data_IF_463766517450
#
_entry.id   IF_463766517450
#
_cell.length_a   1.000
_cell.length_b   1.000
_cell.length_c   1.000
_cell.angle_alpha   90.00
_cell.angle_beta   90.00
_cell.angle_gamma   90.00
#
_symmetry.space_group_name_H-M   'P 1'
#
loop_
_entity.id
_entity.type
_entity.pdbx_description
1 polymer ?
#
# COMPACT_ATOMS: atom_id res chain seq x y z
N UNK A 1 -33.43 41.99 -12.15
CA UNK A 1 -34.05 40.69 -11.58
C UNK A 1 -33.30 40.11 -10.49
N UNK A 2 -33.20 40.29 -9.37
CA UNK A 2 -33.33 39.83 -8.13
C UNK A 2 -32.76 38.46 -8.07
N UNK A 3 -31.75 37.81 -7.38
CA UNK A 3 -31.05 36.84 -7.44
C UNK A 3 -32.37 35.93 -5.99
N UNK A 4 -32.84 34.97 -6.60
CA UNK A 4 -33.76 34.53 -5.82
C UNK A 4 -33.02 32.87 -4.77
N UNK A 5 -33.68 33.31 -3.54
CA UNK A 5 -33.54 32.55 -2.18
C UNK A 5 -32.12 31.70 -2.47
N UNK A 6 -31.97 32.07 -0.91
CA UNK A 6 -30.73 31.50 -0.21
C UNK A 6 -31.49 29.90 -0.22
N UNK A 7 -30.69 28.97 -0.47
CA UNK A 7 -30.93 27.47 -0.72
C UNK A 7 -30.37 27.26 0.84
N UNK A 8 -31.46 26.45 1.66
CA UNK A 8 -31.68 26.30 2.65
C UNK A 8 -30.84 24.94 2.68
N UNK A 9 -30.07 25.37 3.83
CA UNK A 9 -29.10 24.13 4.03
C UNK A 9 -29.33 22.67 4.51
N UNK A 10 -29.03 21.87 3.57
CA UNK A 10 -29.63 20.17 4.17
C UNK A 10 -29.12 20.36 5.86
N UNK A 11 -28.06 20.95 6.15
CA UNK A 11 -27.82 20.74 7.42
C UNK A 11 -29.01 21.73 8.95
N UNK A 12 -29.51 22.67 8.11
CA UNK A 12 -30.84 23.87 8.61
C UNK A 12 -31.79 22.15 9.09
N UNK A 13 -32.45 21.12 8.36
CA UNK A 13 -33.42 19.99 8.73
C UNK A 13 -32.30 18.95 8.80
N UNK A 14 -31.64 18.78 9.82
CA UNK A 14 -31.46 17.23 10.30
C UNK A 14 -32.25 16.95 10.97
N UNK A 15 -32.40 15.18 10.71
CA UNK A 15 -33.26 14.45 11.80
C UNK A 15 -32.62 14.34 12.80
N UNK A 16 -33.35 13.65 14.13
CA UNK A 16 -33.05 13.80 14.95
C UNK A 16 -31.79 12.55 15.33
N UNK A 17 -31.85 11.67 14.56
CA UNK A 17 -30.71 10.37 14.06
C UNK A 17 -29.18 11.19 13.68
N UNK A 18 -29.67 12.44 12.62
CA UNK A 18 -28.56 12.92 12.23
C UNK A 18 -27.79 13.94 12.86
N UNK A 19 -28.42 14.48 14.38
CA UNK A 19 -28.06 15.55 15.05
C UNK A 19 -27.09 14.89 16.08
N UNK A 20 -27.72 13.42 16.66
CA UNK A 20 -26.94 12.74 17.40
C UNK A 20 -25.64 12.15 17.15
N UNK A 21 -25.83 11.85 15.46
CA UNK A 21 -24.33 11.58 14.99
C UNK A 21 -23.52 12.64 14.73
N UNK A 22 -23.98 13.71 14.02
CA UNK A 22 -23.08 14.95 13.95
C UNK A 22 -22.63 15.21 15.41
N UNK A 23 -23.08 15.06 16.27
CA UNK A 23 -23.00 15.57 17.69
C UNK A 23 -21.29 14.60 18.41
N UNK A 24 -21.73 13.54 18.15
CA UNK A 24 -20.96 12.51 18.49
C UNK A 24 -19.64 12.55 17.58
N UNK A 25 -19.64 12.85 15.96
CA UNK A 25 -18.33 12.84 15.38
C UNK A 25 -17.95 14.61 15.74
N UNK A 26 -18.40 15.31 16.23
CA UNK A 26 -17.57 16.84 16.50
C UNK A 26 -17.17 16.39 17.95
N UNK A 27 -17.85 16.28 18.24
CA UNK A 27 -16.85 15.54 19.95
C UNK A 27 -16.05 14.89 19.95
N UNK A 28 -16.25 13.80 18.89
CA UNK A 28 -15.04 12.94 18.88
C UNK A 28 -13.52 14.11 18.04
N UNK A 29 -13.78 14.91 17.27
CA UNK A 29 -13.04 15.79 16.65
C UNK A 29 -12.49 16.61 17.89
N UNK A 30 -13.23 17.28 18.60
CA UNK A 30 -13.07 18.25 19.61
C UNK A 30 -11.76 17.35 20.79
N UNK A 31 -11.75 16.25 20.61
CA UNK A 31 -10.74 15.45 21.84
C UNK A 31 -9.41 15.22 20.93
N UNK A 32 -9.11 15.50 19.50
CA UNK A 32 -7.94 15.55 19.24
C UNK A 32 -6.97 16.53 19.37
N UNK A 33 -5.47 16.48 19.92
CA UNK A 33 -4.67 17.00 20.50
C UNK A 33 -4.02 17.26 19.59
N UNK A 34 -3.53 16.80 18.79
CA UNK A 34 -2.44 17.59 17.57
C UNK A 34 -3.56 17.99 16.16
N UNK A 35 -2.88 19.06 15.85
CA UNK A 35 -3.37 19.58 14.32
C UNK A 35 -4.77 20.24 14.64
N UNK A 36 -5.36 20.88 13.21
CA UNK A 36 -5.99 21.58 13.36
C UNK A 36 -6.99 21.81 12.29
N UNK A 37 -7.85 21.43 12.68
CA UNK A 37 -8.99 20.84 11.81
C UNK A 37 -10.43 21.65 11.92
N UNK A 38 -10.77 22.68 10.77
CA UNK A 38 -11.84 23.11 10.32
C UNK A 38 -12.66 22.45 9.74
N UNK A 39 -14.12 22.10 9.94
CA UNK A 39 -15.39 21.80 9.49
C UNK A 39 -16.14 22.62 9.09
N UNK A 40 -16.32 22.73 8.03
CA UNK A 40 -17.37 23.79 6.95
C UNK A 40 -18.48 22.55 6.84
N UNK A 41 -20.04 23.09 7.34
CA UNK A 41 -21.50 22.41 7.24
C UNK A 41 -22.25 23.47 6.67
N UNK A 42 -22.95 23.56 5.65
CA UNK A 42 -23.71 24.70 5.45
C UNK A 42 -23.01 25.92 5.71
N UNK A 43 -23.76 27.03 6.28
CA UNK A 43 -22.91 28.13 6.58
C UNK A 43 -22.02 28.05 7.58
N UNK A 44 -22.66 26.83 8.00
CA UNK A 44 -20.93 27.40 9.69
C UNK A 44 -19.68 26.51 9.31
N UNK A 45 -19.14 27.41 10.18
CA UNK A 45 -17.82 26.40 10.15
C UNK A 45 -17.49 26.26 11.57
N UNK A 46 -16.61 25.58 11.99
CA UNK A 46 -16.45 24.69 13.48
C UNK A 46 -14.72 24.52 13.31
N UNK A 47 -13.72 25.14 14.52
CA UNK A 47 -12.82 24.86 14.41
C UNK A 47 -12.29 23.99 15.49
N UNK A 48 -11.55 23.05 15.71
CA UNK A 48 -11.46 22.21 16.49
C UNK A 48 -9.66 21.76 16.55
N UNK A 49 -8.94 21.97 17.59
CA UNK A 49 -7.56 20.73 18.07
C UNK A 49 -7.01 22.64 18.40
N UNK A 50 -5.59 22.93 17.79
CA UNK A 50 -4.52 23.80 18.03
C UNK A 50 -4.55 24.47 16.91
N UNK A 51 -4.61 25.71 17.17
CA UNK A 51 -4.11 26.83 15.88
C UNK A 51 -3.01 27.17 15.47
N UNK A 52 -2.29 26.96 16.58
CA UNK A 52 -0.67 26.95 15.94
C UNK A 52 0.10 25.59 15.69
N UNK A 53 -0.49 24.54 15.40
CA UNK A 53 0.01 23.33 14.51
C UNK A 53 0.24 23.17 13.51
N UNK A 54 1.21 22.65 13.22
CA UNK A 54 1.98 22.69 11.83
C UNK A 54 0.85 22.17 10.64
N UNK A 55 0.10 21.05 11.05
CA UNK A 55 -0.84 20.38 10.30
C UNK A 55 -2.16 20.84 10.27
N UNK A 56 -2.78 21.78 9.33
CA UNK A 56 -4.13 22.14 9.21
C UNK A 56 -4.55 21.42 8.24
N UNK A 57 -5.93 21.40 7.94
CA UNK A 57 -6.97 21.03 6.88
C UNK A 57 -8.48 21.56 7.60
N UNK A 58 -8.89 21.79 6.18
CA UNK A 58 -10.31 21.77 5.98
C UNK A 58 -11.16 20.52 5.74
N UNK A 59 -11.89 19.69 6.28
CA UNK A 59 -13.25 19.58 5.81
C UNK A 59 -14.51 20.17 5.64
N UNK A 60 -14.65 19.92 4.65
CA UNK A 60 -16.20 20.46 4.04
C UNK A 60 -17.40 19.61 3.89
N UNK A 61 -18.16 19.44 4.73
CA UNK A 61 -19.22 18.12 4.89
C UNK A 61 -20.49 18.41 3.58
N UNK A 62 -20.52 17.78 2.82
CA UNK A 62 -21.76 17.86 1.90
C UNK A 62 -23.07 17.28 1.86
N UNK A 63 -23.12 15.86 2.45
CA UNK A 63 -23.94 15.50 2.95
C UNK A 63 -24.10 14.76 4.50
N UNK A 64 -24.81 15.45 5.00
CA UNK A 64 -25.05 14.81 6.54
C UNK A 64 -25.11 13.34 7.08
N UNK A 65 -25.45 12.52 6.44
CA UNK A 65 -25.16 10.85 5.84
C UNK A 65 -23.69 10.49 6.31
N UNK A 66 -22.27 11.38 6.36
CA UNK A 66 -21.14 10.80 6.58
C UNK A 66 -21.36 11.15 8.14
N UNK A 67 -21.75 11.66 8.83
CA UNK A 67 -22.15 11.61 10.26
C UNK A 67 -22.38 10.27 10.84
N UNK A 68 -23.19 9.91 10.52
CA UNK A 68 -23.88 8.26 10.34
C UNK A 68 -23.30 7.21 9.79
N UNK A 69 -22.37 7.48 8.83
CA UNK A 69 -21.33 6.40 7.92
C UNK A 69 -20.06 6.45 9.17
N UNK A 70 -19.54 7.77 9.41
CA UNK A 70 -19.12 7.58 10.46
C UNK A 70 -18.99 6.90 11.87
N UNK A 71 -20.24 7.27 12.98
CA UNK A 71 -20.56 6.43 13.96
C UNK A 71 -20.81 4.86 13.41
N UNK A 72 -21.71 4.22 12.24
CA UNK A 72 -21.75 3.60 12.37
C UNK A 72 -20.80 2.47 11.91
N UNK A 73 -19.60 2.98 11.34
CA UNK A 73 -18.99 1.83 10.25
C UNK A 73 -17.33 2.70 10.85
N UNK A 74 -17.15 3.82 11.66
CA UNK A 74 -15.53 3.82 11.83
C UNK A 74 -15.25 4.55 10.77
N UNK A 75 -13.80 4.17 10.40
CA UNK A 75 -12.91 5.35 9.89
C UNK A 75 -13.41 4.52 8.28
N UNK A 76 -13.76 2.92 8.41
CA UNK A 76 -14.05 2.80 7.02
C UNK A 76 -15.28 3.39 6.43
N UNK A 77 -16.41 3.71 7.41
CA UNK A 77 -17.21 4.73 7.31
C UNK A 77 -16.97 5.98 6.38
N UNK A 78 -16.21 6.69 6.53
CA UNK A 78 -15.68 7.71 6.63
C UNK A 78 -15.04 7.98 5.19
N UNK A 79 -14.25 6.53 5.24
CA UNK A 79 -13.53 6.65 3.71
C UNK A 79 -14.94 6.37 2.32
N UNK A 80 -15.70 5.21 2.98
CA UNK A 80 -16.85 5.31 2.18
C UNK A 80 -17.68 6.75 1.54
N UNK A 81 -17.88 7.32 2.63
CA UNK A 81 -18.33 8.47 2.60
C UNK A 81 -17.79 9.64 1.45
N UNK A 82 -16.70 9.66 1.55
CA UNK A 82 -15.59 10.33 0.72
C UNK A 82 -15.65 9.81 -0.83
N UNK A 83 -15.71 9.03 -0.84
CA UNK A 83 -15.87 7.83 -2.20
C UNK A 83 -16.75 8.47 -2.93
N UNK A 84 -17.96 8.59 -2.15
CA UNK A 84 -19.53 8.72 -2.31
C UNK A 84 -19.43 10.59 -2.62
N UNK A 85 -19.08 11.26 -2.17
CA UNK A 85 -18.73 12.57 -2.38
C UNK A 85 -19.53 13.50 -1.64
N UNK A 86 -19.67 12.57 0.01
CA UNK A 86 -20.63 13.07 1.09
C UNK A 86 -19.82 14.10 2.05
N UNK A 87 -18.49 13.51 1.62
CA UNK A 87 -17.80 15.56 2.50
C UNK A 87 -16.37 15.45 1.28
N UNK A 88 -15.89 16.58 2.01
CA UNK A 88 -14.37 16.92 0.98
C UNK A 88 -13.26 17.44 2.01
N UNK A 89 -12.20 17.53 1.72
CA UNK A 89 -10.81 18.01 2.49
C UNK A 89 -9.82 18.42 1.33
N UNK A 90 -9.25 19.90 1.68
CA UNK A 90 -8.11 20.27 1.10
C UNK A 90 -7.14 19.92 1.21
N UNK A 91 -6.65 19.34 2.28
CA UNK A 91 -5.35 18.15 2.07
C UNK A 91 -5.50 17.00 2.96
N UNK A 92 -5.71 15.81 2.52
CA UNK A 92 -6.07 14.53 2.67
C UNK A 92 -4.87 13.90 3.76
N UNK A 93 -3.87 14.02 3.26
CA UNK A 93 -2.65 13.77 3.86
C UNK A 93 -2.67 14.42 4.86
N UNK A 94 -2.87 16.05 4.94
CA UNK A 94 -2.57 16.23 6.31
C UNK A 94 -3.65 15.74 7.51
N UNK A 95 -4.70 15.69 6.62
CA UNK A 95 -5.87 14.75 8.01
C UNK A 95 -5.49 13.81 8.08
N UNK A 96 -5.29 12.30 7.30
CA UNK A 96 -4.82 11.54 8.08
C UNK A 96 -3.64 11.22 9.03
N UNK A 97 -2.69 12.48 8.17
CA UNK A 97 -1.53 12.24 9.27
C UNK A 97 -2.29 12.83 10.82
N UNK A 98 -3.12 14.15 10.94
CA UNK A 98 -3.56 14.59 12.46
C UNK A 98 -4.41 12.90 13.12
N UNK A 99 -4.82 12.07 11.94
CA UNK A 99 -6.01 11.11 12.69
C UNK A 99 -4.54 9.87 13.63
N UNK A 100 -3.69 9.76 12.42
CA UNK A 100 -2.63 8.75 13.27
C UNK A 100 -1.37 9.18 14.78
N UNK A 101 -1.27 10.77 14.51
CA UNK A 101 -1.26 11.55 15.45
C UNK A 101 -1.67 11.46 17.15
N UNK A 102 -2.86 11.41 16.46
CA UNK A 102 -4.34 11.00 17.69
C UNK A 102 -4.56 9.71 17.96
N UNK A 103 -3.66 8.77 16.81
CA UNK A 103 -3.84 7.27 17.21
C UNK A 103 -4.28 6.75 18.52
N UNK A 104 -3.40 6.98 19.55
CA UNK A 104 -3.39 6.79 21.06
C UNK A 104 -4.82 6.70 21.81
N UNK A 105 -5.34 8.32 21.42
CA UNK A 105 -6.37 8.99 21.92
C UNK A 105 -7.58 8.10 21.51
N UNK A 106 -7.75 7.92 19.76
CA UNK A 106 -8.61 7.00 19.20
C UNK A 106 -8.57 5.86 19.68
N UNK A 107 -7.91 5.12 19.79
CA UNK A 107 -7.52 3.46 20.32
C UNK A 107 -8.46 3.89 22.05
N UNK A 108 -8.23 4.49 22.73
CA UNK A 108 -8.99 5.20 24.07
C UNK A 108 -10.58 5.35 23.86
N UNK A 109 -11.09 5.67 22.93
CA UNK A 109 -12.34 6.06 22.68
C UNK A 109 -12.96 5.11 21.80
N UNK A 110 -12.12 4.42 21.03
CA UNK A 110 -12.21 2.62 20.13
C UNK A 110 -12.84 1.82 21.37
N UNK A 111 -12.06 1.61 22.22
CA UNK A 111 -12.13 0.91 23.89
C UNK A 111 -14.18 0.68 23.78
N UNK A 112 -14.44 1.62 24.12
CA UNK A 112 -15.79 1.87 25.04
C UNK A 112 -16.69 1.83 24.25
N UNK A 113 -16.75 2.49 22.51
CA UNK A 113 -17.79 1.96 21.21
C UNK A 113 -17.63 0.53 20.96
N UNK A 114 -16.53 -0.07 20.70
CA UNK A 114 -16.48 -1.55 19.99
C UNK A 114 -16.85 -2.51 20.76
N UNK A 115 -17.47 -2.24 21.60
CA UNK A 115 -18.21 -3.57 22.49
C UNK A 115 -19.33 -4.42 22.09
N UNK A 116 -19.60 -3.67 20.96
CA UNK A 116 -21.37 -3.76 20.48
C UNK A 116 -21.33 -4.55 19.30
N UNK A 117 -20.21 -5.04 18.20
CA UNK A 117 -20.46 -5.28 16.66
C UNK A 117 -19.49 -6.24 16.54
N UNK A 118 -18.80 -7.12 17.20
CA UNK A 118 -17.41 -7.65 17.00
C UNK A 118 -17.89 -9.49 16.36
N UNK A 119 -19.29 -10.13 15.95
CA UNK A 119 -19.31 -11.43 15.33
C UNK A 119 -19.69 -11.44 14.34
N UNK A 120 -19.93 -10.49 13.00
CA UNK A 120 -20.09 -10.13 11.80
C UNK A 120 -18.50 -10.01 11.10
N UNK A 121 -17.90 -8.96 11.70
CA UNK A 121 -16.69 -9.43 10.77
C UNK A 121 -15.43 -10.73 10.54
N UNK A 122 -15.84 -11.00 11.69
CA UNK A 122 -14.86 -12.34 11.60
C UNK A 122 -15.01 -13.43 11.07
N UNK A 123 -16.17 -13.59 10.12
CA UNK A 123 -17.04 -14.30 8.95
C UNK A 123 -15.95 -14.09 7.62
N UNK A 124 -15.92 -12.52 7.44
CA UNK A 124 -15.40 -11.81 6.40
C UNK A 124 -13.97 -12.48 5.80
N UNK A 125 -13.09 -12.42 7.12
CA UNK A 125 -11.61 -13.09 7.11
C UNK A 125 -11.27 -14.04 6.89
N UNK A 126 -12.41 -15.12 7.41
CA UNK A 126 -12.03 -16.45 7.16
C UNK A 126 -12.47 -16.81 5.54
N UNK A 127 -13.31 -16.29 4.93
CA UNK A 127 -13.26 -16.21 3.41
C UNK A 127 -11.94 -15.76 2.52
N UNK A 128 -11.32 -14.37 3.45
CA UNK A 128 -10.24 -14.14 2.40
C UNK A 128 -8.76 -14.89 2.43
N UNK A 129 -8.77 -15.97 3.02
CA UNK A 129 -7.42 -16.62 3.15
C UNK A 129 -6.48 -16.81 1.97
N UNK A 130 -5.62 -16.60 1.75
CA UNK A 130 -4.83 -16.31 1.00
C UNK A 130 -4.00 -17.97 0.18
N UNK A 131 -5.24 -18.75 -0.04
CA UNK A 131 -5.02 -20.58 -0.75
C UNK A 131 -4.89 -19.80 -2.13
N UNK A 132 -4.31 -20.54 -2.76
CA UNK A 132 -3.53 -19.90 -4.78
C UNK A 132 -4.58 -19.90 -5.36
N UNK A 133 -5.68 -20.41 -5.00
CA UNK A 133 -6.85 -19.89 -5.75
C UNK A 133 -7.67 -18.36 -5.19
N UNK A 134 -7.40 -18.09 -3.75
CA UNK A 134 -8.16 -16.94 -3.45
C UNK A 134 -6.84 -15.79 -4.04
N UNK A 135 -5.44 -15.96 -4.12
CA UNK A 135 -4.21 -14.84 -4.51
C UNK A 135 -4.53 -14.80 -5.68
N UNK A 136 -4.87 -15.73 -6.62
CA UNK A 136 -4.89 -15.55 -8.33
C UNK A 136 -6.16 -14.33 -8.51
N UNK A 137 -7.04 -14.87 -7.21
CA UNK A 137 -8.85 -13.86 -7.85
C UNK A 137 -8.22 -12.03 -7.69
N UNK A 138 -7.36 -12.21 -6.25
CA UNK A 138 -7.05 -11.15 -5.86
C UNK A 138 -6.44 -10.31 -6.84
N UNK A 139 -5.51 -10.77 -6.96
CA UNK A 139 -4.18 -10.27 -8.32
C UNK A 139 -5.19 -10.24 -9.58
N UNK A 140 -5.82 -11.19 -9.92
CA UNK A 140 -6.09 -10.77 -10.83
C UNK A 140 -7.79 -9.71 -11.35
N UNK A 141 -8.36 -9.73 -9.90
CA UNK A 141 -9.16 -8.24 -9.82
C UNK A 141 -8.52 -6.63 -9.71
N UNK A 142 -7.40 -6.70 -8.94
CA UNK A 142 -6.70 -5.94 -8.99
C UNK A 142 -5.79 -5.24 -9.66
N UNK A 143 -5.08 -6.10 -10.64
CA UNK A 143 -4.59 -5.71 -12.13
C UNK A 143 -5.80 -5.34 -13.42
N UNK A 144 -6.92 -5.96 -13.00
CA UNK A 144 -8.03 -6.04 -14.04
C UNK A 144 -8.16 -4.45 -14.19
N UNK A 145 -8.10 -3.69 -13.31
CA UNK A 145 -8.16 -2.34 -13.24
C UNK A 145 -6.99 -1.53 -14.83
N UNK A 146 -6.39 -2.60 -15.69
CA UNK A 146 -5.86 -2.41 -16.92
C UNK A 146 -4.67 -1.70 -16.93
N UNK A 147 -3.89 -1.98 -17.97
CA UNK A 147 -2.34 -1.66 -18.38
C UNK A 147 -2.33 -0.07 -18.21
N UNK A 148 -3.82 0.45 -19.19
CA UNK A 148 -3.49 1.94 -19.36
C UNK A 148 -3.85 2.90 -17.96
N UNK A 149 -4.52 2.56 -17.12
CA UNK A 149 -4.64 3.22 -16.16
C UNK A 149 -3.20 3.26 -15.44
N UNK A 150 -2.76 2.38 -15.06
CA UNK A 150 -1.33 2.27 -14.19
C UNK A 150 -0.35 3.42 -15.35
N UNK A 151 -0.44 3.41 -16.25
CA UNK A 151 0.57 3.86 -17.14
C UNK A 151 0.08 5.55 -17.12
N UNK A 152 -0.76 5.86 -16.41
CA UNK A 152 -1.33 6.77 -16.27
C UNK A 152 -0.51 8.13 -15.12
N UNK A 153 -0.11 7.07 -14.11
CA UNK A 153 0.40 7.85 -13.05
C UNK A 153 2.26 6.99 -12.38
N UNK A 154 2.10 5.78 -12.96
CA UNK A 154 3.49 5.16 -12.61
C UNK A 154 4.89 5.80 -13.57
N UNK A 155 5.98 5.91 -13.42
CA UNK A 155 6.77 5.86 -14.30
C UNK A 155 6.61 4.98 -15.40
N UNK A 156 7.73 5.12 -16.41
CA UNK A 156 7.94 3.97 -17.63
C UNK A 156 8.05 3.05 -17.13
N UNK A 157 8.94 2.81 -16.32
CA UNK A 157 9.54 1.54 -15.92
C UNK A 157 8.03 0.72 -15.32
N UNK A 158 6.79 1.30 -14.89
CA UNK A 158 5.51 0.38 -14.73
C UNK A 158 5.76 0.02 -13.24
N UNK A 159 6.77 0.34 -12.06
CA UNK A 159 6.89 0.14 -11.03
C UNK A 159 6.12 0.26 -10.11
N UNK A 160 5.03 -0.41 -9.79
CA UNK A 160 4.06 -0.59 -8.06
C UNK A 160 4.97 -0.88 -7.51
N UNK A 161 5.50 -0.14 -6.83
CA UNK A 161 6.11 -0.42 -5.32
C UNK A 161 7.21 1.15 -5.02
N UNK A 162 7.61 1.05 -4.15
CA UNK A 162 8.13 2.19 -3.42
C UNK A 162 9.60 2.24 -4.39
N UNK A 163 9.52 3.08 -4.95
CA UNK A 163 11.21 4.05 -4.91
C UNK A 163 12.21 4.57 -4.42
N UNK A 164 13.60 4.33 -4.13
CA UNK A 164 14.35 4.97 -3.66
C UNK A 164 15.17 6.36 -3.79
N UNK A 165 14.46 7.52 -3.08
CA UNK A 165 15.62 8.93 -4.03
C UNK A 165 16.98 9.03 -3.79
N UNK A 166 17.42 9.10 -4.74
CA UNK A 166 19.10 9.47 -4.56
C UNK A 166 19.19 10.59 -4.28
N UNK A 167 18.50 11.42 -4.14
CA UNK A 167 18.62 12.84 -4.06
C UNK A 167 16.87 13.78 -4.08
N UNK A 168 17.23 14.80 -3.18
CA UNK A 168 15.79 15.77 -3.03
C UNK A 168 15.42 16.47 -4.57
N UNK A 169 16.16 16.32 -5.44
CA UNK A 169 15.83 16.80 -6.71
C UNK A 169 15.34 15.85 -7.75
N UNK A 170 15.87 14.80 -7.60
CA UNK A 170 16.04 13.10 -8.21
C UNK A 170 13.96 12.99 -8.21
N UNK A 171 13.29 12.87 -9.96
CA UNK A 171 12.12 12.78 -10.11
C UNK A 171 11.54 10.69 -10.16
N UNK A 172 10.72 10.49 -10.30
CA UNK A 172 10.19 9.18 -9.55
C UNK A 172 10.82 8.14 -10.71
N UNK A 173 11.51 8.39 -11.91
CA UNK A 173 11.77 7.49 -12.80
C UNK A 173 13.07 7.39 -12.45
N UNK A 174 13.84 8.20 -12.05
CA UNK A 174 15.50 8.12 -11.89
C UNK A 174 15.48 7.45 -10.17
N UNK A 175 14.78 8.12 -9.21
CA UNK A 175 14.31 7.08 -8.46
C UNK A 175 13.95 5.36 -8.12
N UNK A 176 13.20 5.43 -9.15
CA UNK A 176 12.55 3.39 -9.57
C UNK A 176 14.33 2.66 -10.24
N UNK A 177 14.84 3.62 -11.08
CA UNK A 177 16.27 3.13 -11.57
C UNK A 177 17.16 3.31 -9.97
N UNK A 178 17.47 4.34 -9.31
CA UNK A 178 18.10 3.64 -8.14
C UNK A 178 17.27 3.09 -7.47
N UNK A 179 16.66 2.56 -7.05
CA UNK A 179 15.94 1.00 -6.36
C UNK A 179 16.39 0.21 -7.09
N UNK A 180 16.18 0.09 -8.24
CA UNK A 180 16.79 -1.37 -8.70
C UNK A 180 18.03 -1.43 -8.68
N UNK A 181 19.20 -0.39 -9.08
CA UNK A 181 20.10 -0.76 -9.00
C UNK A 181 20.76 -0.76 -7.53
N UNK A 182 20.44 -0.01 -6.52
CA UNK A 182 20.73 -0.49 -5.12
C UNK A 182 20.34 -2.18 -4.59
N UNK A 183 19.35 -2.45 -5.38
CA UNK A 183 18.79 -4.24 -4.96
C UNK A 183 20.08 -4.86 -5.58
N UNK A 184 20.33 -4.36 -6.92
CA UNK A 184 21.18 -5.57 -7.67
C UNK A 184 22.83 -4.72 -6.43
N UNK A 185 22.79 -3.83 -6.35
CA UNK A 185 23.96 -4.11 -5.30
C UNK A 185 24.36 -4.53 -3.78
N UNK A 186 23.16 -4.78 -3.23
CA UNK A 186 22.80 -5.05 -2.06
C UNK A 186 22.95 -6.96 -2.65
N UNK A 187 22.49 -7.33 -3.27
CA UNK A 187 22.23 -8.56 -4.20
C UNK A 187 23.66 -9.17 -4.20
N UNK A 188 24.86 -8.00 -4.67
CA UNK A 188 25.96 -8.24 -5.13
C UNK A 188 26.26 -9.16 -6.26
N UNK A 189 25.04 -8.72 -7.05
CA UNK A 189 24.56 -9.21 -8.37
C UNK A 189 26.32 -9.72 -9.64
N UNK A 190 26.45 -10.94 -10.24
CA UNK A 190 27.33 -10.64 -11.17
C UNK A 190 26.66 -11.06 -12.48
N UNK A 191 27.47 -11.16 -13.85
CA UNK A 191 26.86 -11.62 -14.62
C UNK A 191 26.90 -13.06 -14.69
N UNK A 192 27.78 -14.12 -14.30
CA UNK A 192 27.86 -15.27 -13.47
C UNK A 192 26.20 -15.99 -13.25
N UNK A 193 25.87 -15.27 -12.05
CA UNK A 193 24.48 -15.57 -11.06
C UNK A 193 23.46 -15.63 -11.98
N UNK A 194 22.84 -17.05 -11.41
CA UNK A 194 21.24 -17.00 -11.69
C UNK A 194 20.11 -16.30 -10.71
N UNK A 195 19.58 -15.03 -11.33
CA UNK A 195 18.39 -14.69 -10.06
C UNK A 195 17.29 -15.33 -10.36
N UNK A 196 16.52 -15.54 -9.24
CA UNK A 196 15.42 -16.22 -9.22
C UNK A 196 14.62 -14.42 -8.56
N UNK A 197 13.45 -14.04 -9.59
CA UNK A 197 12.55 -12.87 -9.26
C UNK A 197 11.16 -13.60 -8.44
N UNK A 198 10.85 -13.14 -7.29
CA UNK A 198 9.34 -13.39 -6.86
C UNK A 198 8.75 -12.05 -7.15
N UNK A 199 7.66 -12.79 -7.69
CA UNK A 199 7.14 -11.32 -8.53
C UNK A 199 7.43 -10.61 -9.31
N UNK A 200 7.04 -11.00 -10.52
CA UNK A 200 7.46 -9.81 -12.09
C UNK A 200 7.34 -8.96 -12.35
N UNK A 201 6.09 -8.31 -11.82
CA UNK A 201 5.05 -7.10 -12.29
C UNK A 201 5.23 -6.74 -13.45
N UNK A 202 5.97 -5.80 -14.19
CA UNK A 202 5.83 -5.37 -15.21
C UNK A 202 7.13 -5.74 -15.79
N UNK A 203 7.63 -6.42 -15.40
CA UNK A 203 9.73 -7.45 -16.14
C UNK A 203 10.80 -6.62 -15.60
N UNK A 204 10.46 -5.07 -14.75
CA UNK A 204 11.52 -3.95 -14.92
C UNK A 204 12.68 -4.48 -14.06
N UNK A 205 12.50 -5.23 -12.98
CA UNK A 205 13.58 -6.09 -12.43
C UNK A 205 14.17 -6.91 -13.09
N UNK A 206 13.73 -7.84 -13.47
CA UNK A 206 14.71 -9.08 -14.50
C UNK A 206 15.16 -8.00 -15.87
N UNK A 207 14.40 -7.00 -16.66
CA UNK A 207 15.09 -6.60 -17.28
C UNK A 207 15.84 -5.64 -16.91
N UNK A 208 16.38 -5.13 -16.49
CA UNK A 208 17.14 -4.15 -15.52
C UNK A 208 18.44 -4.83 -15.49
N UNK A 209 18.16 -6.04 -14.40
CA UNK A 209 19.05 -7.37 -14.01
C UNK A 209 19.91 -7.24 -15.20
N UNK A 210 19.12 -8.44 -16.02
CA UNK A 210 19.61 -8.65 -17.12
C UNK A 210 20.31 -7.83 -18.15
N UNK A 211 19.90 -6.52 -18.05
CA UNK A 211 20.98 -5.54 -19.17
C UNK A 211 21.97 -5.14 -18.40
N UNK A 212 22.00 -4.90 -16.98
CA UNK A 212 22.93 -3.96 -16.71
C UNK A 212 23.90 -4.89 -15.55
N UNK A 213 23.83 -6.02 -15.42
CA UNK A 213 24.59 -7.16 -14.77
C UNK A 213 24.74 -7.66 -15.83
N UNK A 214 24.05 -8.66 -16.76
CA UNK A 214 24.13 -9.33 -17.60
C UNK A 214 24.12 -11.34 -17.03
N UNK A 215 22.91 -11.19 -15.63
CA UNK A 215 22.89 -12.40 -15.21
C UNK A 215 21.98 -12.97 -15.79
N UNK A 216 21.59 -14.40 -16.05
CA UNK A 216 20.54 -15.13 -16.26
C UNK A 216 19.33 -14.84 -15.28
N UNK A 217 18.23 -14.49 -15.43
CA UNK A 217 17.18 -14.14 -14.30
C UNK A 217 15.92 -15.14 -14.95
N UNK A 218 15.33 -15.64 -13.91
CA UNK A 218 14.09 -16.67 -13.70
C UNK A 218 13.44 -15.43 -13.07
N UNK A 219 11.74 -15.16 -13.14
CA UNK A 219 10.72 -14.30 -12.66
C UNK A 219 9.49 -15.08 -12.81
N UNK A 220 9.00 -14.96 -11.86
CA UNK A 220 7.37 -15.45 -12.22
C UNK A 220 5.96 -14.95 -11.44
N UNK A 221 5.65 -14.55 -12.36
CA UNK A 221 3.74 -14.02 -12.15
C UNK A 221 3.00 -15.12 -12.18
N UNK A 222 1.67 -14.61 -11.48
CA UNK A 222 0.57 -15.31 -11.63
C UNK A 222 -1.05 -14.41 -12.15
N UNK A 223 -0.24 -12.98 -12.71
CA UNK A 223 -0.87 -12.54 -13.10
C UNK A 223 -0.70 -12.48 -14.69
N UNK A 224 -1.97 -12.84 -15.60
CA UNK A 224 -1.68 -13.03 -17.25
C UNK A 224 -1.65 -11.90 -17.87
N UNK A 225 -2.16 -10.56 -17.30
CA UNK A 225 -1.76 -9.70 -17.66
C UNK A 225 -0.60 -8.74 -17.70
N UNK A 226 -0.10 -9.29 -16.46
CA UNK A 226 1.72 -9.09 -16.06
C UNK A 226 2.81 -9.64 -16.99
N UNK A 227 2.12 -11.18 -16.92
CA UNK A 227 3.20 -12.10 -18.12
C UNK A 227 3.13 -11.47 -19.51
N UNK A 228 2.19 -11.13 -19.87
CA UNK A 228 2.04 -10.63 -21.57
C UNK A 228 2.84 -9.66 -21.82
N UNK A 229 2.33 -8.53 -20.88
CA UNK A 229 3.26 -7.14 -20.83
C UNK A 229 4.46 -7.54 -20.86
N UNK A 230 5.04 -8.09 -19.40
CA UNK A 230 6.69 -8.22 -19.25
C UNK A 230 7.63 -8.81 -20.65
N UNK A 231 6.02 -10.34 -21.30
CA UNK A 231 6.91 -10.96 -22.41
C UNK A 231 6.84 -9.71 -23.78
N UNK A 232 6.19 -9.12 -23.68
CA UNK A 232 6.39 -8.34 -24.77
C UNK A 232 7.54 -7.46 -24.71
N UNK A 233 7.75 -6.98 -23.45
CA UNK A 233 8.97 -6.07 -23.16
C UNK A 233 10.34 -6.92 -23.54
N UNK A 234 10.19 -8.26 -23.00
CA UNK A 234 11.65 -9.12 -22.79
C UNK A 234 11.78 -9.38 -24.35
N UNK A 235 10.61 -9.55 -25.17
CA UNK A 235 10.87 -9.73 -27.02
C UNK A 235 11.56 -8.38 -27.50
N UNK A 236 11.10 -7.72 -27.13
CA UNK A 236 11.20 -6.34 -27.98
C UNK A 236 12.76 -5.84 -27.60
N UNK A 237 13.02 -6.54 -26.33
CA UNK A 237 14.70 -6.34 -26.16
C UNK A 237 15.81 -6.90 -26.34
N UNK A 238 14.98 -7.96 -27.23
CA UNK A 238 16.26 -9.13 -27.18
C UNK A 238 16.67 -10.22 -26.41
N UNK A 239 15.90 -10.22 -24.91
CA UNK A 239 16.70 -10.94 -23.62
C UNK A 239 15.68 -11.95 -23.77
N UNK A 240 15.30 -12.75 -24.27
CA UNK A 240 14.52 -14.33 -23.99
C UNK A 240 16.02 -15.16 -23.47
N UNK A 241 17.09 -14.88 -24.15
CA UNK A 241 18.20 -15.85 -24.01
C UNK A 241 18.65 -15.99 -22.61
N UNK A 242 18.26 -14.62 -21.48
CA UNK A 242 19.07 -14.24 -20.39
C UNK A 242 17.68 -14.28 -19.66
N UNK A 243 15.98 -14.08 -19.85
CA UNK A 243 15.35 -14.03 -18.77
C UNK A 243 14.21 -15.50 -19.36
N UNK A 244 13.85 -16.11 -18.23
CA UNK A 244 12.58 -17.35 -17.92
C UNK A 244 11.96 -16.22 -17.40
N UNK A 245 10.79 -16.07 -18.01
CA UNK A 245 9.33 -15.59 -17.59
C UNK A 245 8.36 -16.63 -17.11
N UNK A 246 7.94 -17.08 -16.09
CA UNK A 246 7.16 -18.15 -15.90
C UNK A 246 5.47 -17.76 -15.38
N UNK A 247 4.34 -18.09 -15.73
CA UNK A 247 2.85 -17.91 -15.19
C UNK A 247 2.80 -18.87 -14.20
N UNK A 248 3.58 -18.72 -13.47
CA UNK A 248 3.55 -20.26 -12.32
C UNK A 248 3.41 -19.26 -10.72
N UNK A 249 2.71 -20.07 -9.82
CA UNK A 249 2.86 -19.85 -8.33
C UNK A 249 3.98 -19.83 -8.04
N UNK A 250 4.99 -19.04 -7.03
CA UNK A 250 5.94 -19.38 -6.31
C UNK A 250 6.23 -19.91 -5.89
N UNK A 251 5.32 -20.93 -5.01
CA UNK A 251 5.52 -21.72 -4.16
C UNK A 251 5.62 -23.12 -4.65
N UNK A 252 5.57 -23.13 -6.23
CA UNK A 252 5.72 -24.56 -7.32
C UNK A 252 7.26 -24.05 -7.92
N UNK A 253 7.66 -23.10 -7.57
CA UNK A 253 8.94 -22.83 -8.31
C UNK A 253 9.98 -24.09 -7.72
N UNK A 254 11.41 -24.39 -8.38
CA UNK A 254 12.14 -25.63 -8.08
C UNK A 254 13.53 -24.69 -8.14
N UNK A 255 14.67 -25.81 -8.33
CA UNK A 255 16.08 -25.38 -8.25
C UNK A 255 16.66 -24.72 -7.35
N UNK A 256 17.98 -24.24 -7.61
CA UNK A 256 18.88 -23.78 -6.82
C UNK A 256 19.52 -22.30 -7.37
N UNK A 257 19.25 -21.11 -6.79
CA UNK A 257 19.64 -19.84 -7.61
C UNK A 257 20.66 -18.82 -6.66
N UNK A 258 21.85 -18.35 -7.59
CA UNK A 258 22.64 -17.76 -6.35
C UNK A 258 22.10 -16.64 -5.45
N UNK A 259 20.71 -16.11 -6.89
CA UNK A 259 20.44 -14.63 -5.54
C UNK A 259 18.86 -14.90 -6.22
N UNK A 260 18.32 -14.02 -4.80
CA UNK A 260 16.76 -14.20 -4.65
C UNK A 260 16.02 -12.49 -4.60
N UNK A 261 15.43 -12.22 -5.19
CA UNK A 261 14.96 -10.52 -5.18
C UNK A 261 13.34 -11.13 -5.14
N UNK A 262 12.31 -10.23 -4.16
CA UNK A 262 11.17 -10.54 -3.95
C UNK A 262 10.88 -8.78 -3.74
N UNK A 263 10.31 -8.16 -4.82
CA UNK A 263 9.51 -6.77 -4.00
C UNK A 263 7.96 -6.72 -3.99
N UNK A 264 7.84 -6.20 -2.73
CA UNK A 264 6.51 -5.83 -2.37
C UNK A 264 5.51 -7.41 -2.96
N UNK A 265 5.84 -8.21 -2.76
CA UNK A 265 5.41 -9.63 -2.90
C UNK A 265 4.94 -10.22 -1.62
N UNK A 266 5.18 -9.80 -0.63
CA UNK A 266 5.45 -10.74 0.46
C UNK A 266 3.70 -10.04 1.25
N UNK A 267 3.22 -8.95 1.00
CA UNK A 267 2.06 -8.34 1.62
C UNK A 267 0.51 -8.97 1.18
N UNK A 268 0.97 -9.76 0.23
CA UNK A 268 0.08 -11.10 -0.37
C UNK A 268 -0.55 -12.16 0.16
N UNK A 269 1.11 -13.11 0.77
CA UNK A 269 1.16 -14.27 1.77
C UNK A 269 -0.04 -14.30 2.14
N UNK A 270 -0.03 -13.15 3.09
CA UNK A 270 -0.89 -13.31 4.88
C UNK A 270 0.01 -14.13 5.87
N UNK A 271 -0.87 -13.97 6.97
CA UNK A 271 -0.18 -14.04 8.58
C UNK A 271 0.14 -15.80 8.57
N UNK A 272 -0.99 -16.24 7.84
CA UNK A 272 -0.72 -17.96 7.99
C UNK A 272 -0.27 -18.61 7.36
N UNK A 273 0.95 -18.20 6.24
CA UNK A 273 1.33 -18.49 5.44
C UNK A 273 2.87 -17.80 5.33
N UNK A 274 3.27 -16.77 6.30
CA UNK A 274 4.60 -16.34 6.04
C UNK A 274 5.57 -17.09 6.32
N UNK A 275 5.12 -17.98 7.45
CA UNK A 275 6.29 -19.08 8.02
C UNK A 275 7.25 -19.58 6.42
N UNK A 276 5.63 -20.48 5.89
CA UNK A 276 5.91 -20.82 4.42
C UNK A 276 6.88 -20.40 3.17
N UNK A 277 6.30 -18.89 3.47
CA UNK A 277 6.95 -18.34 2.32
C UNK A 277 8.74 -17.88 2.85
N UNK A 278 9.22 -18.25 3.75
CA UNK A 278 10.56 -17.69 3.98
C UNK A 278 11.46 -19.20 3.77
N UNK A 279 10.59 -20.28 4.18
CA UNK A 279 10.88 -21.62 3.98
C UNK A 279 11.29 -22.09 2.28
N UNK A 280 10.38 -21.11 1.13
CA UNK A 280 9.88 -21.80 -0.18
C UNK A 280 11.52 -20.57 -0.31
N UNK A 281 11.53 -19.41 -0.14
CA UNK A 281 12.74 -18.51 -0.41
C UNK A 281 14.27 -19.22 0.26
N UNK A 282 14.35 -19.83 1.18
CA UNK A 282 15.32 -20.49 1.51
C UNK A 282 15.81 -21.87 0.96
N UNK A 283 14.56 -22.07 0.78
CA UNK A 283 14.75 -23.86 -0.76
C UNK A 283 15.24 -23.17 -1.88
N UNK A 284 14.94 -21.99 -2.84
CA UNK A 284 15.34 -21.79 -3.44
C UNK A 284 16.76 -21.21 -4.10
N UNK A 285 17.34 -20.68 -2.77
CA UNK A 285 18.85 -20.42 -2.82
C UNK A 285 19.67 -21.53 -2.44
N UNK A 286 20.99 -21.54 -3.08
CA UNK A 286 22.06 -21.75 -3.30
C UNK A 286 22.83 -22.16 -1.48
N UNK A 287 23.89 -22.92 -1.07
CA UNK A 287 24.00 -22.89 0.24
C UNK A 287 25.10 -21.38 0.73
N UNK A 288 25.38 -20.73 -0.35
CA UNK A 288 26.17 -19.50 -0.42
C UNK A 288 25.49 -18.00 -0.85
N UNK A 289 23.83 -18.42 -1.45
CA UNK A 289 22.62 -17.66 -1.99
C UNK A 289 23.03 -16.16 -0.77
N UNK A 290 22.21 -15.52 -1.78
CA UNK A 290 21.99 -14.03 -0.94
C UNK A 290 20.38 -13.73 -1.74
N UNK A 291 19.63 -12.84 -0.78
CA UNK A 291 18.65 -12.60 -1.12
C UNK A 291 18.00 -11.12 -0.24
N UNK A 292 17.51 -10.64 -1.14
CA UNK A 292 16.72 -8.96 -1.14
C UNK A 292 15.32 -8.83 -1.28
N UNK A 293 14.94 -8.90 0.03
CA UNK A 293 13.33 -8.77 -0.13
C UNK A 293 12.84 -6.79 0.53
N UNK A 294 12.39 -6.67 -0.12
CA UNK A 294 11.45 -5.63 -0.29
C UNK A 294 10.14 -5.72 0.25
N UNK A 295 9.66 -4.99 1.61
CA UNK A 295 8.61 -5.42 1.94
C UNK A 295 8.40 -4.02 2.60
N UNK A 296 6.28 -3.72 2.50
CA UNK A 296 5.59 -2.83 3.46
C UNK A 296 5.91 -3.49 4.75
N UNK A 297 5.54 -2.60 5.73
CA UNK A 297 5.63 -3.42 7.14
C UNK A 297 4.75 -2.35 7.68
N UNK A 298 4.19 -2.64 8.92
CA UNK A 298 3.27 -2.21 10.16
C UNK A 298 3.93 -2.38 11.18
N UNK A 299 4.10 -1.10 12.05
CA UNK A 299 4.80 -1.30 13.65
C UNK A 299 4.45 -2.21 14.66
N UNK A 300 5.46 -2.80 14.64
CA UNK A 300 5.45 -4.06 15.75
C UNK A 300 3.77 -3.94 17.05
N UNK A 301 4.16 -2.52 17.61
CA UNK A 301 3.18 -2.72 18.46
C UNK A 301 1.89 -2.98 18.35
N UNK A 302 1.18 -2.98 17.21
CA UNK A 302 0.12 -3.06 16.45
C UNK A 302 -0.30 -4.22 15.30
N UNK A 303 1.01 -4.59 15.62
CA UNK A 303 0.65 -6.15 14.42
C UNK A 303 -0.30 -7.26 15.04
N UNK A 304 -0.32 -7.30 16.11
CA UNK A 304 -1.25 -8.63 16.68
C UNK A 304 -2.80 -7.99 16.36
N UNK A 305 -2.90 -6.69 16.93
CA UNK A 305 -4.75 -5.99 16.23
C UNK A 305 -4.74 -5.63 14.71
N UNK A 306 -3.59 -5.53 14.04
CA UNK A 306 -3.77 -5.62 12.30
C UNK A 306 -4.19 -6.32 12.10
N UNK A 307 -3.67 -7.86 12.06
CA UNK A 307 -3.87 -8.92 11.51
C UNK A 307 -5.18 -9.28 11.77
N UNK A 308 -6.15 -9.17 13.51
CA UNK A 308 -7.35 -9.11 13.49
C UNK A 308 -8.58 -8.08 12.46
N UNK A 309 -8.01 -6.98 12.05
CA UNK A 309 -9.31 -5.87 12.02
C UNK A 309 -9.13 -5.84 10.66
N UNK A 310 -10.09 -5.38 9.95
CA UNK A 310 -10.68 -5.19 8.21
C UNK A 310 -10.31 -3.37 8.14
N UNK A 311 -9.40 -3.16 7.79
CA UNK A 311 -9.33 -1.52 7.06
C UNK A 311 -9.86 -1.32 6.13
N UNK A 312 -9.96 -0.11 5.48
CA UNK A 312 -10.21 0.39 4.56
C UNK A 312 -10.01 -0.16 3.03
N UNK A 313 -8.21 -0.53 3.30
CA UNK A 313 -7.41 -1.09 2.24
C UNK A 313 -7.60 -2.18 2.17
N UNK A 314 -7.79 -3.43 3.11
CA UNK A 314 -8.52 -4.59 2.96
C UNK A 314 -9.45 -4.74 2.15
N UNK A 315 -10.38 -3.91 2.52
CA UNK A 315 -12.06 -3.83 1.97
C UNK A 315 -11.77 -3.57 0.69
N UNK A 316 -11.05 -2.44 0.14
CA UNK A 316 -11.23 -1.17 -1.31
C UNK A 316 -10.60 -1.94 -1.89
N UNK A 317 -9.14 -1.81 -1.35
CA UNK A 317 -8.04 -1.59 -2.75
C UNK A 317 -6.86 -2.85 -2.42
N UNK A 318 -7.03 -3.39 -1.50
CA UNK A 318 -6.46 -5.01 -1.52
C UNK A 318 -7.30 -6.06 -0.32
N UNK A 319 -7.92 -6.57 -1.09
CA UNK A 319 -8.74 -7.95 -0.60
C UNK A 319 -7.67 -9.09 -0.45
N UNK A 320 -7.65 -9.47 1.32
CA UNK A 320 -6.40 -10.49 1.86
C UNK A 320 -5.02 -10.30 1.40
N UNK A 321 -4.62 -8.65 1.31
CA UNK A 321 -3.16 -8.07 2.03
C UNK A 321 -3.37 -8.21 3.53
N UNK A 322 -1.74 -8.44 3.99
CA UNK A 322 -1.57 -8.43 5.02
C UNK A 322 0.20 -7.98 5.43
N UNK A 323 0.01 -6.58 5.92
CA UNK A 323 1.56 -6.29 5.71
C UNK A 323 1.68 -7.28 7.14
N UNK A 324 3.33 -7.67 7.14
CA UNK A 324 4.13 -8.26 8.25
C UNK A 324 4.52 -7.17 8.87
N UNK A 325 5.07 -7.58 10.19
CA UNK A 325 6.04 -6.68 10.67
C UNK A 325 7.14 -7.11 10.96
N UNK A 326 8.24 -5.79 11.23
CA UNK A 326 10.00 -6.48 11.13
C UNK A 326 10.40 -7.83 12.14
N UNK A 327 9.43 -7.77 13.49
CA UNK A 327 9.63 -8.69 14.62
C UNK A 327 9.11 -10.20 14.23
N UNK A 328 8.08 -9.96 13.28
CA UNK A 328 7.32 -11.21 12.44
C UNK A 328 7.77 -11.94 11.40
N UNK A 329 8.37 -11.00 11.00
CA UNK A 329 9.28 -11.58 9.74
C UNK A 329 10.67 -11.98 10.64
N UNK A 330 11.41 -11.66 11.20
CA UNK A 330 12.45 -12.23 11.31
C UNK A 330 12.38 -13.36 12.58
N UNK A 331 11.12 -13.62 13.46
CA UNK A 331 10.84 -14.64 14.14
C UNK A 331 10.22 -15.92 12.76
N UNK A 332 10.06 -15.86 11.76
CA UNK A 332 9.70 -17.03 10.97
C UNK A 332 10.75 -17.15 10.44
N UNK A 333 11.63 -16.09 9.86
CA UNK A 333 13.23 -16.28 9.43
C UNK A 333 14.15 -17.32 10.17
N UNK A 334 14.44 -17.15 11.92
CA UNK A 334 14.95 -17.61 12.55
C UNK A 334 14.30 -18.87 13.18
N UNK A 335 13.03 -18.89 12.93
CA UNK A 335 12.74 -20.11 13.17
C UNK A 335 12.47 -21.33 12.41
N UNK A 336 12.50 -21.15 10.97
CA UNK A 336 11.86 -22.14 10.15
C UNK A 336 12.90 -22.06 9.06
N UNK A 337 14.08 -21.32 8.99
CA UNK A 337 15.36 -20.87 7.68
C UNK A 337 16.80 -21.44 8.54
N UNK A 338 17.38 -21.63 7.68
CA UNK A 338 18.84 -21.18 7.93
C UNK A 338 19.29 -19.95 7.40
N UNK A 339 18.40 -18.86 7.02
CA UNK A 339 19.28 -17.55 6.50
C UNK A 339 19.44 -16.38 7.55
N UNK A 340 20.37 -15.91 7.58
CA UNK A 340 20.71 -14.65 8.49
C UNK A 340 20.66 -13.54 8.01
N UNK A 341 19.86 -12.71 8.71
CA UNK A 341 19.47 -11.15 8.42
C UNK A 341 21.13 -10.36 8.84
N UNK A 342 20.98 -10.22 7.52
CA UNK A 342 22.42 -9.00 6.92
C UNK A 342 22.34 -7.80 7.26
N UNK A 343 21.39 -7.35 6.76
CA UNK A 343 21.00 -5.88 6.90
C UNK A 343 19.83 -5.09 6.89
N UNK A 344 18.78 -4.29 7.54
CA UNK A 344 17.80 -4.05 7.37
C UNK A 344 17.88 -2.45 7.20
N UNK A 345 17.16 -1.72 5.64
CA UNK A 345 17.21 -0.29 5.37
C UNK A 345 15.94 -0.09 5.74
N UNK A 346 15.44 0.82 6.09
CA UNK A 346 13.92 1.29 5.97
C UNK A 346 14.28 2.38 4.80
N UNK A 347 13.05 2.20 4.56
CA UNK A 347 12.65 3.41 2.76
C UNK A 347 11.60 4.07 3.09
N UNK A 348 10.74 4.00 4.27
CA UNK A 348 8.96 4.32 4.19
C UNK A 348 8.72 5.68 3.99
N UNK A 349 9.75 6.78 4.24
CA UNK A 349 9.61 8.25 3.75
C UNK A 349 10.11 8.40 2.14
N UNK A 350 10.45 7.45 1.67
CA UNK A 350 10.86 7.38 -0.04
C UNK A 350 9.42 7.00 -0.64
N UNK A 351 8.66 5.84 0.16
CA UNK A 351 7.64 5.24 -0.06
C UNK A 351 6.52 6.42 0.04
N UNK A 352 6.59 7.36 1.35
CA UNK A 352 5.88 8.56 1.50
C UNK A 352 5.94 9.36 -0.12
N UNK A 353 7.36 9.89 -0.41
CA UNK A 353 7.12 10.39 -1.68
C UNK A 353 6.89 9.76 -2.92
N UNK A 354 7.30 8.62 -2.80
CA UNK A 354 6.44 7.79 -4.22
C UNK A 354 4.87 7.92 -4.32
N UNK A 355 4.44 7.49 -3.12
CA UNK A 355 2.77 7.88 -3.10
C UNK A 355 2.40 8.94 -3.65
N UNK A 356 2.66 10.07 -3.08
CA UNK A 356 2.95 11.78 -3.34
C UNK A 356 2.92 11.69 -4.83
N UNK A 357 3.99 11.05 -5.39
CA UNK A 357 4.16 11.41 -6.82
C UNK A 357 3.33 10.50 -7.89
N UNK A 358 3.18 9.67 -7.06
CA UNK A 358 1.42 8.86 -8.00
C UNK A 358 0.64 9.46 -8.03
N UNK A 359 -0.04 10.22 -6.81
CA UNK A 359 -1.23 11.26 -6.17
C UNK A 359 -1.37 12.11 -7.47
N UNK A 360 -0.04 12.75 -7.42
CA UNK A 360 -0.06 14.23 -7.85
C UNK A 360 -0.34 13.46 -9.80
N UNK A 361 0.53 12.23 -9.89
CA UNK A 361 0.41 11.93 -11.55
C UNK A 361 -1.06 11.89 -12.21
N UNK A 362 -1.80 11.13 -10.61
CA UNK A 362 -3.13 10.66 -10.95
C UNK A 362 -4.21 11.33 -11.45
N UNK A 363 -3.94 12.45 -10.49
CA UNK A 363 -4.91 13.24 -10.37
C UNK A 363 -5.01 14.66 -11.37
N UNK A 364 -3.32 14.78 -11.92
CA UNK A 364 -3.21 15.47 -13.24
C UNK A 364 -3.95 14.61 -14.54
N UNK A 365 -3.85 13.75 -14.42
CA UNK A 365 -4.50 12.31 -15.40
C UNK A 365 -5.82 12.06 -15.49
N UNK A 366 -6.71 12.95 -14.31
CA UNK A 366 -8.08 12.14 -14.20
C UNK A 366 -8.89 12.64 -15.26
N UNK A 367 -8.62 13.55 -15.96
CA UNK A 367 -9.52 13.68 -17.21
C UNK A 367 -9.59 12.50 -18.26
N UNK A 368 -8.19 12.27 -18.52
CA UNK A 368 -7.71 10.55 -19.23
C UNK A 368 -8.10 9.47 -18.69
N UNK A 369 -8.23 9.10 -17.10
CA UNK A 369 -9.17 8.03 -16.18
C UNK A 369 -10.55 8.51 -16.68
N UNK A 370 -10.83 9.32 -16.75
CA UNK A 370 -12.59 9.29 -16.97
C UNK A 370 -12.69 9.01 -18.43
N UNK A 371 -11.88 9.32 -19.11
CA UNK A 371 -11.67 8.89 -21.04
C UNK A 371 -11.73 7.24 -20.97
N UNK A 372 -11.39 6.56 -19.88
CA UNK A 372 -11.00 5.07 -20.16
C UNK A 372 -12.13 4.69 -19.33
N UNK A 373 -13.24 4.94 -18.97
CA UNK A 373 -14.49 4.65 -18.46
C UNK A 373 -14.88 5.10 -16.79
N UNK A 374 -13.84 5.34 -16.19
CA UNK A 374 -13.47 5.59 -14.73
C UNK A 374 -14.44 6.69 -14.15
N UNK A 375 -15.45 6.71 -13.01
CA UNK A 375 -16.14 7.20 -12.66
C UNK A 375 -15.58 7.99 -11.74
N UNK A 376 -16.11 9.25 -10.92
CA UNK A 376 -15.58 9.89 -9.77
C UNK A 376 -15.61 9.36 -8.77
N UNK A 377 -16.65 8.29 -8.61
CA UNK A 377 -16.67 7.61 -7.41
C UNK A 377 -14.61 6.54 -7.14
N UNK A 378 -14.87 6.32 -8.35
CA UNK A 378 -13.09 5.81 -8.79
C UNK A 378 -12.21 6.55 -8.53
N UNK A 379 -12.36 7.74 -8.73
CA UNK A 379 -11.21 8.96 -9.00
C UNK A 379 -10.99 9.12 -7.29
N UNK A 380 -12.16 9.20 -6.28
CA UNK A 380 -11.65 9.50 -5.33
C UNK A 380 -11.77 8.39 -4.32
N UNK A 381 -12.08 7.20 -4.46
CA UNK A 381 -11.35 6.10 -4.09
C UNK A 381 -9.77 6.01 -4.16
N UNK A 382 -9.17 6.25 -4.97
CA UNK A 382 -7.90 6.17 -5.72
C UNK A 382 -7.04 7.30 -4.69
N UNK A 383 -7.94 8.60 -5.30
CA UNK A 383 -6.93 9.56 -4.25
C UNK A 383 -7.10 9.43 -2.57
N UNK A 384 -8.18 9.16 -2.04
CA UNK A 384 -8.47 8.96 -0.82
C UNK A 384 -6.84 7.69 -0.51
N UNK A 385 -7.21 6.60 -0.98
CA UNK A 385 -5.93 5.40 -1.07
C UNK A 385 -4.69 6.31 -0.97
N UNK A 386 -4.27 6.94 -2.32
CA UNK A 386 -2.83 7.22 -2.55
C UNK A 386 -2.63 7.95 -0.71
N UNK A 387 -3.41 8.94 -0.67
CA UNK A 387 -2.88 9.88 0.35
C UNK A 387 -3.18 9.30 1.67
N UNK A 388 -3.85 8.24 2.31
CA UNK A 388 -3.97 7.29 3.11
C UNK A 388 -2.82 6.76 3.31
N UNK A 389 -2.47 5.91 2.60
CA UNK A 389 -1.23 5.46 2.24
C UNK A 389 0.31 6.31 2.80
N UNK A 390 0.34 7.46 2.21
CA UNK A 390 1.10 8.22 2.09
C UNK A 390 1.33 9.13 3.81
N UNK A 391 -0.03 9.17 3.83
CA UNK A 391 -0.05 9.71 5.80
C UNK A 391 0.10 8.59 6.42
N UNK A 392 -0.24 7.24 6.01
CA UNK A 392 0.49 6.26 7.15
C UNK A 392 2.10 6.34 7.37
N UNK A 393 2.88 6.62 6.16
CA UNK A 393 4.18 6.40 6.05
C UNK A 393 5.07 7.52 6.14
N UNK A 394 4.24 8.65 6.83
CA UNK A 394 4.49 10.01 7.15
C UNK A 394 4.64 9.51 8.36
N UNK A 395 3.70 9.36 9.33
CA UNK A 395 3.63 9.35 10.79
C UNK A 395 4.02 7.57 11.21
N UNK A 396 5.06 7.18 10.71
CA UNK A 396 5.43 5.87 10.86
C UNK A 396 4.36 4.87 10.92
N UNK A 397 3.31 5.15 10.79
CA UNK A 397 2.28 3.44 11.40
C UNK A 397 2.56 2.41 10.32
N UNK A 398 3.10 2.69 8.97
CA UNK A 398 3.96 2.16 8.11
C UNK A 398 4.68 1.91 8.02
N UNK A 399 5.93 1.07 7.18
CA UNK A 399 6.86 1.27 6.52
C UNK A 399 7.26 0.84 5.63
N UNK A 400 8.52 0.84 4.65
CA UNK A 400 8.89 -0.36 4.10
C UNK A 400 10.46 -0.25 4.22
N UNK A 401 10.62 -1.48 3.71
CA UNK A 401 12.34 -1.76 4.35
C UNK A 401 12.78 -2.69 3.13
N UNK A 402 14.24 -3.13 2.89
CA UNK A 402 15.14 -3.65 2.30
C UNK A 402 15.69 -4.39 3.70
N UNK A 403 15.39 -5.84 3.36
CA UNK A 403 15.85 -6.58 4.39
C UNK A 403 16.96 -7.61 3.42
N UNK A 404 18.15 -7.79 3.70
CA UNK A 404 19.22 -8.22 3.04
C UNK A 404 19.24 -9.72 4.06
N UNK A 405 18.79 -10.88 3.21
CA UNK A 405 19.39 -12.26 3.97
C UNK A 405 20.27 -13.25 3.30
N UNK A 406 20.98 -14.02 3.86
CA UNK A 406 22.46 -14.88 3.65
C UNK A 406 21.78 -16.27 3.90
N UNK A 407 22.40 -17.05 3.33
CA UNK A 407 22.53 -18.87 3.49
C UNK A 407 23.87 -18.93 4.67
N UNK A 408 24.09 -20.12 5.16
CA UNK A 408 25.29 -19.67 5.89
C UNK A 408 26.76 -20.05 5.85
N UNK A 409 26.85 -20.75 4.35
CA UNK A 409 27.93 -20.36 3.45
C UNK A 409 28.40 -19.51 2.73
N UNK A 410 27.68 -18.39 2.66
CA UNK A 410 27.99 -17.06 2.07
C UNK A 410 28.93 -16.50 3.18
N UNK A 411 30.23 -16.18 2.42
CA UNK A 411 31.25 -15.63 3.35
C UNK A 411 31.50 -13.82 2.93
N UNK A 412 30.47 -13.47 1.69
CA UNK A 412 30.90 -11.49 1.49
C UNK A 412 30.53 -10.84 2.33
N UNK A 413 31.74 -10.03 2.59
CA UNK A 413 31.48 -9.08 3.42
C UNK A 413 30.12 -8.56 3.37
#
# INVERSE_FOLDING_TARGET
MTMSLTEVSVFDNLSWFDRLCRKFALDFISQLKHGDITVVEGNQCLRFGDEHAELKTVITVVDPGFYQKMVMAGSVGGGEAYIYGWWRCDNLTALVRIFALNLATLDKLDSTITRLGRPLLKLLNWRNRNSKQQARKNIAAHYDLGNDMYRLFLDNSMMYSSAVYPDAAADLAQAQLHKLQMICEKLQLKPDDHLIEIGTGWGSMAIFAAQHYGCKVTTTTISQQQYDYAKARIEALGLQQQITLLLDDYRDLTGQYDKLVSIEMIEAVGEDYLDTYFEKCASLLKPDGLMVLQAITIVDQRYSQYVREVDFIKRYVFPGGCLPSVSRMTDAIGRKTDLVVRHLQDIGFDYARTLRDWCDNFMHARDKVHQLGYDDNFVRLWHFYLCYCEGGFRERATSAVHLVLSKPQNRSA
#
